data_IF_507318024731
#
_entry.id   IF_507318024731
#
_cell.length_a   1.000
_cell.length_b   1.000
_cell.length_c   1.000
_cell.angle_alpha   90.00
_cell.angle_beta   90.00
_cell.angle_gamma   90.00
#
_symmetry.space_group_name_H-M   'P 1'
#
loop_
_entity.id
_entity.type
_entity.pdbx_description
1 polymer ?
#
# COMPACT_ATOMS: atom_id res chain seq x y z
N UNK A 1 -73.63 -0.88 -18.75
CA UNK A 1 -71.94 -1.34 -18.06
C UNK A 1 -70.95 -2.36 -18.33
N UNK A 2 -71.57 -2.85 -19.18
CA UNK A 2 -70.36 -4.27 -19.18
C UNK A 2 -69.34 -3.86 -20.57
N UNK A 3 -69.92 -3.11 -21.20
CA UNK A 3 -68.90 -2.81 -23.18
C UNK A 3 -67.70 -1.80 -22.77
N UNK A 4 -67.76 -0.95 -21.91
CA UNK A 4 -66.37 -0.30 -21.34
C UNK A 4 -64.91 -0.51 -21.13
N UNK A 5 -65.04 -1.49 -20.22
CA UNK A 5 -63.99 -1.95 -19.97
C UNK A 5 -63.13 -3.07 -20.73
N UNK A 6 -64.00 -3.49 -21.67
CA UNK A 6 -63.26 -4.17 -23.03
C UNK A 6 -62.05 -3.79 -23.77
N UNK A 7 -62.58 -2.63 -24.05
CA UNK A 7 -61.91 -1.54 -25.33
C UNK A 7 -60.49 -0.86 -23.97
N UNK A 8 -60.30 -0.93 -23.06
CA UNK A 8 -59.39 -0.35 -22.18
C UNK A 8 -58.16 -1.33 -22.29
N UNK A 9 -58.84 -2.44 -22.25
CA UNK A 9 -57.89 -3.55 -21.48
C UNK A 9 -57.13 -4.33 -22.86
N UNK A 10 -57.60 -3.44 -24.31
CA UNK A 10 -57.43 -4.17 -25.60
C UNK A 10 -56.32 -3.19 -25.74
N UNK A 11 -56.27 -2.05 -25.63
CA UNK A 11 -55.45 -0.76 -25.62
C UNK A 11 -54.67 -0.41 -24.52
N UNK A 12 -54.71 -1.40 -23.59
CA UNK A 12 -53.01 -1.75 -22.28
C UNK A 12 -52.05 -2.73 -23.21
N UNK A 13 -52.75 -3.63 -23.23
CA UNK A 13 -52.00 -5.06 -24.23
C UNK A 13 -51.17 -4.48 -25.35
N UNK A 14 -51.86 -3.36 -26.26
CA UNK A 14 -51.14 -2.75 -27.77
C UNK A 14 -50.04 -2.18 -26.99
N UNK A 15 -50.23 -1.13 -26.35
CA UNK A 15 -49.47 -0.25 -25.74
C UNK A 15 -48.14 -1.14 -25.16
N UNK A 16 -48.21 -2.11 -24.28
CA UNK A 16 -47.20 -3.04 -24.16
C UNK A 16 -46.55 -4.21 -24.87
N UNK A 17 -47.36 -4.46 -25.71
CA UNK A 17 -46.87 -4.59 -27.08
C UNK A 17 -45.67 -4.35 -28.11
N UNK A 18 -46.43 -3.01 -28.21
CA UNK A 18 -45.58 -1.73 -28.95
C UNK A 18 -44.58 -1.20 -27.68
N UNK A 19 -44.39 -0.96 -26.90
CA UNK A 19 -43.42 -0.71 -26.12
C UNK A 19 -42.45 -1.98 -25.47
N UNK A 20 -42.76 -3.42 -25.94
CA UNK A 20 -41.55 -4.54 -26.27
C UNK A 20 -40.93 -4.45 -27.79
N UNK A 21 -42.35 -4.01 -28.60
CA UNK A 21 -41.43 -4.26 -29.98
C UNK A 21 -40.24 -3.07 -29.95
N UNK A 22 -40.75 -1.49 -29.74
CA UNK A 22 -39.37 -0.42 -29.59
C UNK A 22 -38.28 -0.64 -28.76
N UNK A 23 -38.37 -1.46 -27.26
CA UNK A 23 -37.59 -2.10 -26.99
C UNK A 23 -36.22 -2.73 -27.65
N UNK A 24 -36.97 -3.45 -28.27
CA UNK A 24 -36.41 -4.54 -29.69
C UNK A 24 -35.82 -4.20 -30.65
N UNK A 25 -36.06 -2.56 -30.78
CA UNK A 25 -35.63 -1.96 -32.10
C UNK A 25 -33.75 -1.16 -31.50
N UNK A 26 -33.72 -0.78 -30.00
CA UNK A 26 -32.84 -0.27 -29.76
C UNK A 26 -31.75 -1.43 -29.21
N UNK A 27 -31.81 -2.66 -29.52
CA UNK A 27 -30.22 -3.45 -29.67
C UNK A 27 -29.65 -2.90 -29.95
N UNK A 28 -29.02 -2.03 -30.30
CA UNK A 28 -27.57 -1.52 -30.93
C UNK A 28 -26.69 -2.78 -31.18
N UNK A 29 -26.95 -3.28 -33.06
CA UNK A 29 -25.78 -4.16 -33.60
C UNK A 29 -24.82 -3.52 -32.92
N UNK A 30 -24.02 -4.24 -32.31
CA UNK A 30 -22.65 -4.36 -32.15
C UNK A 30 -22.04 -4.86 -33.42
N UNK A 31 -21.87 -3.59 -34.92
CA UNK A 31 -21.24 -3.82 -36.20
C UNK A 31 -20.23 -4.02 -36.14
N UNK A 32 -19.82 -5.30 -36.32
CA UNK A 32 -18.23 -6.05 -35.96
C UNK A 32 -17.72 -5.44 -38.21
N UNK A 33 -17.16 -4.94 -38.46
CA UNK A 33 -16.05 -4.74 -39.81
C UNK A 33 -15.14 -5.49 -39.94
N UNK A 34 -15.05 -6.06 -41.33
CA UNK A 34 -14.16 -6.71 -41.62
C UNK A 34 -13.30 -5.95 -42.17
N UNK A 35 -11.57 -5.96 -41.37
CA UNK A 35 -10.75 -5.20 -41.73
C UNK A 35 -9.34 -6.07 -42.07
N UNK A 36 -9.39 -5.22 -43.49
CA UNK A 36 -8.30 -5.67 -44.35
C UNK A 36 -6.84 -5.25 -44.69
N UNK A 37 -6.64 -4.00 -43.99
CA UNK A 37 -6.05 -2.76 -44.34
C UNK A 37 -5.54 -1.91 -43.04
N UNK A 38 -4.22 -1.97 -42.42
CA UNK A 38 -4.14 -1.12 -41.38
C UNK A 38 -3.43 0.12 -42.10
N UNK A 39 -3.45 1.21 -41.22
CA UNK A 39 -2.88 2.11 -41.88
C UNK A 39 -2.51 3.24 -39.90
N UNK A 40 -1.16 3.43 -39.92
CA UNK A 40 -0.57 4.28 -38.04
C UNK A 40 0.00 5.20 -38.75
N UNK A 41 -0.72 5.99 -38.36
CA UNK A 41 -0.04 7.61 -38.17
C UNK A 41 0.62 8.06 -36.64
N UNK A 42 1.48 9.14 -36.69
CA UNK A 42 1.63 9.94 -35.90
C UNK A 42 2.80 9.15 -34.69
N UNK A 43 3.35 8.11 -35.17
CA UNK A 43 4.70 7.29 -34.60
C UNK A 43 5.98 8.04 -35.47
N UNK A 44 7.02 7.91 -34.18
CA UNK A 44 8.71 8.55 -35.09
C UNK A 44 9.19 7.78 -34.75
N UNK A 45 9.32 7.28 -33.55
CA UNK A 45 10.33 6.07 -32.74
C UNK A 45 10.15 4.90 -33.02
N UNK A 46 8.45 4.26 -32.68
CA UNK A 46 8.02 3.22 -32.46
C UNK A 46 7.70 2.73 -33.70
N UNK A 47 7.84 1.96 -34.42
CA UNK A 47 7.85 1.02 -35.89
C UNK A 47 6.20 0.45 -35.70
N UNK A 48 5.79 0.57 -36.75
CA UNK A 48 4.25 -0.17 -36.84
C UNK A 48 4.31 -1.40 -36.52
N UNK A 49 5.33 -2.29 -36.93
CA UNK A 49 5.10 -3.30 -36.17
C UNK A 49 5.22 -3.60 -35.12
N UNK A 50 5.81 -2.68 -34.12
CA UNK A 50 6.07 -3.09 -32.51
C UNK A 50 4.49 -2.28 -32.49
N UNK A 51 4.04 -0.98 -32.61
CA UNK A 51 2.56 -0.72 -32.29
C UNK A 51 1.56 -2.01 -32.90
N UNK A 52 1.57 -2.91 -33.78
CA UNK A 52 1.03 -4.01 -34.40
C UNK A 52 0.92 -4.94 -33.12
N UNK A 53 2.24 -5.32 -32.82
CA UNK A 53 2.21 -6.04 -31.61
C UNK A 53 2.34 -6.35 -30.21
N UNK A 54 2.52 -4.84 -29.92
CA UNK A 54 1.79 -4.71 -28.29
C UNK A 54 0.42 -4.50 -28.54
N UNK A 55 -0.21 -3.59 -29.15
CA UNK A 55 -1.63 -3.35 -29.65
C UNK A 55 -2.46 -4.53 -29.77
N UNK A 56 -1.80 -6.13 -30.12
CA UNK A 56 -2.50 -7.36 -30.32
C UNK A 56 -3.74 -7.30 -31.24
N UNK A 57 -2.73 -6.63 -32.59
CA UNK A 57 -3.81 -6.01 -33.83
C UNK A 57 -3.38 -6.82 -35.43
N UNK A 58 -4.36 -7.77 -34.83
CA UNK A 58 -4.89 -8.50 -35.88
C UNK A 58 -5.49 -7.91 -37.15
N UNK A 59 -5.33 -8.12 -38.49
CA UNK A 59 -6.11 -8.01 -39.73
C UNK A 59 -6.85 -8.96 -40.15
N UNK A 60 -7.74 -8.90 -41.45
CA UNK A 60 -8.32 -10.04 -42.34
C UNK A 60 -9.42 -10.68 -41.40
N UNK A 61 -9.38 -10.43 -40.40
CA UNK A 61 -11.13 -10.34 -39.33
C UNK A 61 -11.66 -9.62 -39.37
N UNK A 62 -13.08 -9.56 -39.01
CA UNK A 62 -13.99 -8.95 -38.01
C UNK A 62 -13.73 -8.41 -37.16
N UNK A 63 -14.05 -6.88 -36.72
CA UNK A 63 -13.45 -5.81 -35.64
C UNK A 63 -14.39 -5.27 -35.10
N UNK A 64 -14.58 -5.81 -33.88
CA UNK A 64 -15.41 -4.61 -33.34
C UNK A 64 -15.29 -3.64 -32.41
N UNK A 65 -16.26 -2.66 -31.66
CA UNK A 65 -15.93 -1.23 -31.09
C UNK A 65 -15.02 -2.00 -29.68
N UNK A 66 -15.62 -3.47 -29.44
CA UNK A 66 -14.63 -3.65 -28.28
C UNK A 66 -12.95 -4.58 -28.22
N UNK A 67 -12.96 -4.60 -29.79
CA UNK A 67 -11.65 -4.80 -30.28
C UNK A 67 -11.09 -3.54 -30.21
N UNK A 68 -11.27 -2.74 -30.38
CA UNK A 68 -10.92 -1.06 -30.93
C UNK A 68 -10.49 -0.71 -29.42
N UNK A 69 -11.57 -0.98 -28.56
CA UNK A 69 -11.00 -0.72 -26.88
C UNK A 69 -9.82 -1.14 -27.07
N UNK A 70 -9.85 -2.66 -26.92
CA UNK A 70 -8.80 -3.21 -26.43
C UNK A 70 -7.50 -3.29 -26.85
N UNK A 71 -7.10 -2.89 -28.33
CA UNK A 71 -6.15 -2.04 -29.23
C UNK A 71 -5.35 -0.85 -28.23
N UNK A 72 -6.40 0.15 -28.08
CA UNK A 72 -6.30 0.82 -27.37
C UNK A 72 -5.35 0.95 -26.41
N UNK A 73 -6.29 0.30 -24.38
CA UNK A 73 -5.91 -0.16 -24.04
C UNK A 73 -4.59 -0.86 -23.92
N UNK A 74 -3.95 -1.52 -24.46
CA UNK A 74 -2.88 -2.06 -24.67
C UNK A 74 -1.96 -1.29 -24.80
N UNK A 75 -1.90 -0.60 -26.27
CA UNK A 75 -1.27 0.14 -26.37
C UNK A 75 -0.84 1.64 -25.47
N UNK A 76 -2.18 1.79 -24.49
CA UNK A 76 -1.93 2.99 -23.30
C UNK A 76 -0.79 1.73 -22.43
N UNK A 77 -1.08 0.20 -22.12
CA UNK A 77 -0.35 0.12 -21.20
C UNK A 77 1.03 0.03 -21.00
N UNK A 78 1.48 0.49 -22.79
CA UNK A 78 2.61 0.42 -22.80
C UNK A 78 3.42 1.54 -22.38
N UNK A 79 3.07 2.25 -22.36
CA UNK A 79 3.28 3.67 -21.58
C UNK A 79 4.42 4.22 -22.69
N UNK A 80 4.54 4.05 -23.56
CA UNK A 80 5.25 4.68 -25.38
C UNK A 80 4.36 5.48 -25.73
N UNK A 81 2.91 5.70 -25.20
CA UNK A 81 1.77 6.72 -26.56
C UNK A 81 1.34 7.67 -25.25
N UNK A 82 1.35 8.80 -25.67
CA UNK A 82 0.54 9.94 -24.49
C UNK A 82 -1.11 10.14 -25.37
N UNK A 83 -1.23 9.65 -26.68
CA UNK A 83 -2.59 9.50 -27.39
C UNK A 83 -2.54 8.41 -28.14
N UNK A 84 -3.75 7.72 -28.10
CA UNK A 84 -3.84 6.75 -28.85
C UNK A 84 -5.44 6.80 -29.76
N UNK A 85 -5.72 6.73 -30.50
CA UNK A 85 -7.00 7.02 -31.21
C UNK A 85 -6.86 5.71 -32.32
N UNK A 86 -8.03 5.53 -32.41
CA UNK A 86 -8.38 4.18 -33.39
C UNK A 86 -10.24 4.06 -33.96
N UNK A 87 -10.03 4.34 -35.38
CA UNK A 87 -11.15 3.86 -36.24
C UNK A 87 -10.86 3.08 -37.26
N UNK A 88 -12.04 2.69 -37.54
CA UNK A 88 -12.36 1.65 -38.93
C UNK A 88 -12.94 2.74 -40.17
N UNK A 89 -12.53 2.77 -41.06
CA UNK A 89 -13.28 3.28 -42.18
C UNK A 89 -13.27 2.66 -43.61
N UNK A 90 -13.93 2.16 -44.69
CA UNK A 90 -13.84 1.53 -45.53
C UNK A 90 -12.87 0.41 -45.86
N UNK A 91 -12.74 -0.92 -44.47
CA UNK A 91 -11.90 -2.19 -44.10
C UNK A 91 -11.07 -1.67 -44.00
N UNK A 92 -10.50 -0.41 -43.52
CA UNK A 92 -9.22 -0.32 -42.92
C UNK A 92 -9.35 0.32 -41.63
N UNK A 93 -8.13 0.04 -40.97
CA UNK A 93 -8.43 0.26 -39.38
C UNK A 93 -7.22 1.35 -39.46
N UNK A 94 -7.63 2.60 -39.03
CA UNK A 94 -6.65 4.14 -38.76
C UNK A 94 -6.39 4.02 -37.51
N UNK A 95 -4.88 3.67 -36.94
CA UNK A 95 -4.74 4.23 -35.95
C UNK A 95 -3.72 5.28 -35.40
N UNK A 96 -4.08 6.65 -35.09
CA UNK A 96 -3.29 7.72 -34.72
C UNK A 96 -2.61 7.21 -33.78
N UNK A 97 -1.68 7.58 -33.17
CA UNK A 97 -1.08 7.59 -31.89
C UNK A 97 -0.19 8.81 -31.94
N UNK A 98 -0.01 9.19 -30.47
CA UNK A 98 1.17 10.44 -30.07
C UNK A 98 2.10 9.98 -28.94
N UNK A 99 3.57 10.08 -29.22
CA UNK A 99 4.28 9.24 -28.88
C UNK A 99 4.71 10.31 -27.62
N UNK A 100 4.92 9.77 -26.41
CA UNK A 100 5.80 10.74 -24.78
C UNK A 100 7.12 11.23 -25.25
N UNK A 101 7.56 12.27 -25.19
CA UNK A 101 8.96 12.33 -25.27
C UNK A 101 9.77 11.73 -24.48
N UNK A 102 10.82 11.39 -24.65
CA UNK A 102 11.64 10.86 -23.88
C UNK A 102 12.87 11.30 -22.81
N UNK A 103 12.68 11.24 -21.75
CA UNK A 103 14.05 11.95 -20.94
C UNK A 103 15.28 11.61 -21.29
N UNK A 104 15.95 12.82 -21.69
CA UNK A 104 17.20 12.75 -21.82
C UNK A 104 18.13 12.57 -21.32
N UNK A 105 18.33 13.69 -20.22
CA UNK A 105 18.99 14.01 -18.68
C UNK A 105 17.73 14.02 -17.74
N UNK A 106 18.44 12.54 -16.55
CA UNK A 106 17.95 13.22 -15.09
C UNK A 106 18.37 13.73 -13.83
N UNK A 107 18.53 14.87 -14.04
CA UNK A 107 19.58 15.58 -12.83
C UNK A 107 19.13 16.21 -11.87
N UNK A 108 20.24 15.81 -10.81
CA UNK A 108 19.08 16.36 -9.24
C UNK A 108 19.99 17.07 -8.61
N UNK A 109 19.87 17.89 -8.66
CA UNK A 109 20.87 19.14 -7.61
C UNK A 109 19.71 19.59 -6.26
N UNK A 110 21.45 20.07 -5.50
CA UNK A 110 21.06 20.41 -4.30
C UNK A 110 21.08 19.26 -3.04
N UNK A 111 21.23 18.20 -3.68
CA UNK A 111 21.48 17.16 -2.67
C UNK A 111 22.89 17.01 -2.81
N UNK A 112 23.54 16.95 -1.36
CA UNK A 112 25.65 17.03 -1.63
C UNK A 112 25.91 15.36 -1.95
N UNK A 113 25.32 14.55 -1.48
CA UNK A 113 25.46 13.20 -0.84
C UNK A 113 25.45 12.82 -1.78
N UNK A 114 25.98 11.77 -3.17
CA UNK A 114 25.98 11.14 -4.19
C UNK A 114 25.13 9.82 -3.88
N UNK A 115 25.32 9.44 -2.43
CA UNK A 115 24.38 7.77 -2.06
C UNK A 115 23.18 8.22 -2.15
N UNK A 116 22.84 9.74 -2.06
CA UNK A 116 21.15 9.96 -1.92
C UNK A 116 20.43 10.19 -3.02
N UNK A 117 21.57 10.58 -4.04
CA UNK A 117 21.15 10.94 -5.34
C UNK A 117 21.10 9.82 -6.23
N UNK A 118 22.10 8.81 -6.09
CA UNK A 118 21.56 7.46 -6.15
C UNK A 118 20.47 6.50 -6.26
N UNK A 119 20.14 6.43 -4.76
CA UNK A 119 19.19 5.97 -3.54
C UNK A 119 17.55 6.19 -4.43
N UNK A 120 17.60 8.11 -4.65
CA UNK A 120 16.33 8.65 -5.19
C UNK A 120 16.20 8.20 -6.69
N UNK A 121 17.45 8.26 -7.78
CA UNK A 121 17.60 7.59 -8.73
C UNK A 121 17.10 6.21 -8.73
N UNK A 122 16.73 5.37 -8.03
CA UNK A 122 16.40 4.12 -7.55
C UNK A 122 14.85 3.73 -7.73
N UNK A 123 14.82 4.69 -6.95
CA UNK A 123 12.99 4.66 -6.08
C UNK A 123 11.92 5.58 -7.18
N UNK A 124 12.95 6.14 -7.43
CA UNK A 124 11.55 7.45 -8.55
C UNK A 124 11.09 6.01 -9.55
N UNK A 125 10.18 6.63 -10.10
CA UNK A 125 9.82 6.30 -12.03
C UNK A 125 10.25 6.63 -12.72
N UNK A 126 10.45 8.02 -12.98
CA UNK A 126 10.53 8.48 -14.04
C UNK A 126 12.26 8.27 -14.37
N UNK A 127 12.59 7.92 -15.59
CA UNK A 127 13.78 7.17 -15.79
C UNK A 127 14.84 7.66 -17.01
N UNK A 128 15.67 8.17 -17.18
CA UNK A 128 16.58 8.39 -18.17
C UNK A 128 16.18 7.49 -19.12
N UNK A 129 16.34 7.99 -20.39
CA UNK A 129 16.15 7.13 -21.88
C UNK A 129 14.96 6.54 -21.92
N UNK A 130 13.54 6.97 -20.73
CA UNK A 130 11.96 6.41 -20.58
C UNK A 130 11.48 7.21 -20.92
N UNK A 131 10.53 6.86 -21.29
CA UNK A 131 9.14 7.82 -21.69
C UNK A 131 8.93 8.80 -20.34
N UNK A 132 8.66 10.02 -21.00
CA UNK A 132 8.31 10.99 -19.88
C UNK A 132 6.65 10.99 -19.59
N UNK A 133 6.28 10.79 -18.23
CA UNK A 133 4.99 10.92 -18.36
C UNK A 133 4.82 11.44 -16.95
N UNK A 134 3.87 12.49 -17.39
CA UNK A 134 3.70 13.75 -16.68
C UNK A 134 2.92 13.38 -14.65
N UNK A 135 1.98 12.21 -15.37
CA UNK A 135 1.66 11.84 -14.17
C UNK A 135 2.33 11.01 -12.55
N UNK A 136 3.38 10.20 -13.67
CA UNK A 136 4.52 10.42 -12.19
C UNK A 136 5.68 11.34 -11.76
N UNK A 137 5.43 12.98 -12.14
CA UNK A 137 6.15 13.51 -11.65
C UNK A 137 5.81 13.94 -10.13
N UNK A 138 4.08 13.66 -9.80
CA UNK A 138 3.82 14.05 -8.46
C UNK A 138 3.84 12.65 -7.49
N UNK A 139 3.79 11.71 -8.17
CA UNK A 139 4.28 10.61 -7.70
C UNK A 139 5.73 10.21 -7.23
N UNK A 140 6.98 10.73 -7.93
CA UNK A 140 8.09 10.75 -7.33
C UNK A 140 8.48 12.02 -6.88
N UNK A 141 8.15 13.34 -6.71
CA UNK A 141 8.05 14.27 -5.56
C UNK A 141 7.72 13.83 -4.38
N UNK A 142 6.37 13.25 -4.16
CA UNK A 142 6.22 12.39 -3.28
C UNK A 142 6.73 11.49 -2.54
N UNK A 143 7.71 10.75 -3.35
CA UNK A 143 8.71 9.72 -3.13
C UNK A 143 9.77 10.11 -2.23
N UNK A 144 10.18 11.09 -2.83
CA UNK A 144 11.08 12.08 -2.82
C UNK A 144 11.27 12.86 -1.11
N UNK A 145 10.42 13.28 -1.28
CA UNK A 145 9.60 13.87 0.38
C UNK A 145 9.53 12.92 1.17
N UNK A 146 8.89 11.57 0.87
CA UNK A 146 9.01 10.78 1.81
C UNK A 146 10.29 10.18 2.34
N UNK A 147 11.23 9.91 1.40
CA UNK A 147 12.29 9.31 1.67
C UNK A 147 13.08 10.48 2.00
N UNK A 148 12.88 12.07 2.43
CA UNK A 148 13.35 12.54 3.25
C UNK A 148 13.51 12.91 4.35
N UNK A 149 11.71 12.69 4.73
CA UNK A 149 11.18 12.48 6.03
C UNK A 149 11.24 11.83 7.20
N UNK A 150 11.95 10.41 5.74
CA UNK A 150 12.35 9.07 7.00
C UNK A 150 13.81 9.67 7.34
N UNK A 151 14.44 10.44 6.91
CA UNK A 151 15.91 11.07 7.26
C UNK A 151 15.58 12.52 8.54
N UNK A 152 13.99 12.68 8.66
CA UNK A 152 14.16 13.99 9.80
C UNK A 152 13.64 15.32 8.76
N UNK A 153 13.97 15.13 7.60
CA UNK A 153 14.19 16.33 6.73
C UNK A 153 12.43 16.58 6.41
N UNK A 154 11.76 17.14 7.27
CA UNK A 154 10.43 17.39 6.81
C UNK A 154 9.62 18.22 6.35
N UNK A 155 10.56 18.84 5.86
CA UNK A 155 10.36 20.30 5.25
C UNK A 155 10.92 20.15 3.60
N UNK A 156 11.09 18.95 3.38
CA UNK A 156 12.00 19.36 2.12
C UNK A 156 11.24 19.84 1.23
N UNK A 157 11.69 20.99 0.20
CA UNK A 157 11.13 21.18 -1.04
C UNK A 157 11.59 20.78 -2.02
N UNK A 158 10.93 20.01 -3.06
CA UNK A 158 11.18 19.83 -4.59
C UNK A 158 10.57 20.77 -6.37
N UNK A 159 11.12 20.74 -6.17
CA UNK A 159 11.08 21.67 -7.88
C UNK A 159 11.14 20.75 -9.13
N UNK A 160 10.65 21.04 -9.92
CA UNK A 160 11.27 19.94 -11.13
C UNK A 160 11.29 20.83 -12.30
N UNK A 161 11.97 20.88 -13.11
CA UNK A 161 12.05 22.16 -14.06
C UNK A 161 12.00 20.84 -15.75
N UNK A 162 11.72 21.19 -16.68
CA UNK A 162 11.60 20.38 -17.85
C UNK A 162 12.43 21.49 -18.94
N UNK A 163 13.59 21.26 -19.88
CA UNK A 163 13.97 21.90 -20.65
C UNK A 163 13.64 20.98 -21.99
N UNK A 164 12.94 21.26 -23.20
CA UNK A 164 12.85 20.93 -24.39
C UNK A 164 14.61 20.50 -24.68
N UNK A 165 14.95 19.51 -25.77
CA UNK A 165 16.12 19.28 -26.13
C UNK A 165 15.73 19.55 -27.29
N UNK A 166 14.69 18.62 -27.99
CA UNK A 166 14.24 18.54 -29.65
C UNK A 166 12.64 18.36 -29.29
N UNK A 167 12.53 18.07 -30.49
CA UNK A 167 10.74 17.46 -30.74
C UNK A 167 10.20 16.66 -29.93
N UNK A 168 11.39 15.56 -29.54
CA UNK A 168 11.36 13.76 -29.33
C UNK A 168 11.60 13.74 -27.45
N UNK A 169 12.85 14.70 -27.05
CA UNK A 169 13.37 14.80 -26.28
C UNK A 169 13.68 16.24 -24.96
N UNK A 170 13.31 15.66 -24.20
CA UNK A 170 13.32 16.92 -22.97
C UNK A 170 14.48 16.17 -21.58
N UNK A 171 15.41 17.10 -21.39
CA UNK A 171 16.20 17.09 -20.06
C UNK A 171 15.03 17.78 -18.85
N UNK A 172 15.05 16.74 -18.01
CA UNK A 172 14.47 16.94 -16.09
C UNK A 172 15.24 17.33 -15.00
N UNK A 173 15.23 17.93 -14.50
CA UNK A 173 15.88 18.71 -13.46
C UNK A 173 15.09 18.70 -12.28
N UNK A 174 15.52 17.95 -11.59
CA UNK A 174 14.47 18.11 -9.65
C UNK A 174 15.50 18.88 -8.71
N UNK A 175 15.06 19.92 -8.41
CA UNK A 175 15.97 20.87 -7.85
C UNK A 175 15.85 20.79 -6.27
N UNK A 176 16.19 20.11 -5.61
CA UNK A 176 16.13 19.81 -4.03
C UNK A 176 16.43 20.80 -3.18
N UNK A 177 15.75 21.47 -2.10
CA UNK A 177 16.07 22.09 -0.80
C UNK A 177 15.46 21.05 0.08
N UNK A 178 16.32 20.41 0.76
CA UNK A 178 16.16 19.60 2.05
C UNK A 178 15.93 19.86 2.69
N UNK A 179 15.73 21.83 3.13
CA UNK A 179 15.77 22.11 4.87
C UNK A 179 16.68 21.46 5.82
N UNK A 180 16.55 22.20 7.51
CA UNK A 180 16.86 21.81 8.58
C UNK A 180 15.99 20.10 8.77
N UNK A 181 16.86 19.52 9.71
CA UNK A 181 16.58 18.12 10.34
C UNK A 181 15.46 18.80 11.28
N UNK A 182 14.16 17.99 11.21
CA UNK A 182 13.31 18.74 12.23
C UNK A 182 13.90 17.64 14.01
N UNK A 183 14.07 18.57 14.89
CA UNK A 183 14.59 17.77 15.90
C UNK A 183 12.85 17.24 16.81
N UNK A 184 13.44 16.66 17.66
CA UNK A 184 12.33 16.10 18.90
C UNK A 184 12.39 16.72 20.14
N UNK A 185 11.53 18.08 20.22
CA UNK A 185 11.94 18.92 21.35
C UNK A 185 11.30 18.44 22.96
N UNK A 186 10.13 17.68 22.83
CA UNK A 186 9.55 16.93 23.68
C UNK A 186 8.85 16.06 23.48
N UNK A 187 8.80 14.70 24.36
CA UNK A 187 7.73 13.47 24.25
C UNK A 187 6.97 13.21 25.50
N UNK A 188 5.50 13.85 25.59
CA UNK A 188 5.07 12.96 26.31
C UNK A 188 3.63 11.97 26.60
N UNK A 189 3.26 11.41 27.27
CA UNK A 189 2.48 10.54 27.52
C UNK A 189 0.69 10.93 28.34
N UNK A 190 -0.02 10.58 27.80
CA UNK A 190 -1.20 10.53 28.32
C UNK A 190 -2.50 9.24 28.10
N UNK A 191 -2.49 9.25 29.43
CA UNK A 191 -3.57 7.66 29.61
C UNK A 191 -2.43 6.67 29.83
N UNK A 192 -1.23 7.09 30.89
CA UNK A 192 -0.50 6.03 31.24
C UNK A 192 -0.76 5.87 32.80
N UNK A 193 -1.45 5.73 33.39
CA UNK A 193 -1.65 5.33 35.04
C UNK A 193 -1.15 4.87 35.64
N UNK A 194 -0.61 3.47 34.82
CA UNK A 194 -0.14 1.94 35.19
C UNK A 194 1.74 2.09 35.55
N UNK A 195 1.75 2.67 34.34
CA UNK A 195 3.22 2.63 33.86
C UNK A 195 3.85 4.41 33.77
N UNK A 196 4.80 4.67 34.47
CA UNK A 196 5.05 6.18 34.86
C UNK A 196 5.88 6.42 33.47
N UNK A 197 5.83 7.76 33.00
CA UNK A 197 6.17 8.07 31.84
C UNK A 197 7.51 8.08 31.69
N UNK A 198 8.47 8.21 32.81
CA UNK A 198 9.90 7.91 32.59
C UNK A 198 10.30 6.11 32.18
N UNK A 199 9.69 5.38 32.27
CA UNK A 199 9.67 4.34 32.01
C UNK A 199 9.19 4.31 30.48
N UNK A 200 8.31 4.70 30.13
CA UNK A 200 7.77 4.03 29.07
C UNK A 200 9.06 5.23 27.88
N UNK A 201 9.39 6.27 27.84
CA UNK A 201 10.50 7.26 27.38
C UNK A 201 12.10 6.25 27.30
N UNK A 202 12.02 5.27 28.27
CA UNK A 202 13.17 4.08 27.94
C UNK A 202 12.99 2.82 26.92
N UNK A 203 11.28 2.91 26.78
CA UNK A 203 10.99 1.69 25.93
C UNK A 203 10.95 1.82 24.56
N UNK A 204 10.80 3.87 24.14
CA UNK A 204 10.34 3.91 23.00
C UNK A 204 11.99 4.40 22.61
N UNK A 205 12.21 4.19 20.58
CA UNK A 205 13.27 4.61 20.48
C UNK A 205 13.81 5.91 19.92
N UNK A 206 12.17 6.68 20.00
CA UNK A 206 12.89 8.18 19.78
C UNK A 206 13.32 8.77 21.28
N UNK A 207 13.95 9.88 20.85
CA UNK A 207 14.54 10.78 21.94
C UNK A 207 14.38 12.15 21.92
N UNK A 208 14.70 12.99 23.05
CA UNK A 208 14.24 14.19 22.87
C UNK A 208 15.68 14.91 22.51
N UNK A 209 15.85 15.93 21.61
CA UNK A 209 16.89 16.22 21.20
C UNK A 209 17.97 17.35 22.95
N UNK A 210 18.82 16.89 23.26
CA UNK A 210 19.73 17.60 24.18
C UNK A 210 20.73 17.62 23.82
N UNK A 211 21.71 19.24 24.22
CA UNK A 211 23.02 19.45 24.17
C UNK A 211 23.97 18.67 24.06
N UNK A 212 23.57 17.33 24.50
CA UNK A 212 24.60 16.54 25.09
C UNK A 212 24.22 15.00 24.70
N UNK A 213 23.72 15.50 23.30
CA UNK A 213 22.99 13.89 22.29
C UNK A 213 23.18 14.23 20.99
N UNK A 214 24.55 15.23 20.24
CA UNK A 214 24.40 15.55 19.49
C UNK A 214 24.83 14.22 18.20
N UNK A 215 25.27 12.94 18.85
CA UNK A 215 25.14 11.58 17.55
C UNK A 215 24.15 10.95 17.88
N UNK A 216 23.26 11.19 18.32
CA UNK A 216 21.95 10.51 18.44
C UNK A 216 21.39 10.39 16.87
N UNK A 217 20.62 10.03 16.14
CA UNK A 217 19.97 10.11 14.98
C UNK A 217 18.78 10.26 15.57
N UNK A 218 17.95 9.12 16.68
CA UNK A 218 17.00 9.27 17.09
C UNK A 218 16.09 10.51 17.91
N UNK A 219 17.00 11.49 17.49
CA UNK A 219 16.35 12.93 17.99
C UNK A 219 15.91 13.57 17.14
N UNK A 220 15.81 13.02 15.74
CA UNK A 220 15.52 13.81 14.96
C UNK A 220 13.81 13.14 14.45
N UNK A 221 12.68 13.93 14.43
CA UNK A 221 11.63 13.53 14.32
C UNK A 221 11.26 12.74 12.92
N UNK A 222 10.79 11.23 12.88
CA UNK A 222 10.34 10.69 11.20
C UNK A 222 9.01 10.29 12.02
N UNK A 223 7.93 9.98 11.05
CA UNK A 223 6.88 8.95 11.06
C UNK A 223 7.09 7.79 11.26
N UNK A 224 7.95 6.80 10.92
CA UNK A 224 8.64 5.77 10.88
C UNK A 224 9.51 5.65 12.38
N UNK A 225 9.79 6.60 12.90
CA UNK A 225 10.26 6.35 14.43
C UNK A 225 9.10 6.21 15.14
N UNK A 226 8.00 7.35 15.02
CA UNK A 226 7.09 7.53 15.70
C UNK A 226 6.02 6.29 15.69
N UNK A 227 6.28 5.30 14.13
CA UNK A 227 5.29 4.32 14.27
C UNK A 227 5.77 3.00 14.85
N UNK A 228 7.54 3.13 15.27
CA UNK A 228 7.87 2.12 15.62
C UNK A 228 8.06 2.14 17.37
N UNK A 229 7.51 3.46 17.67
CA UNK A 229 8.11 3.77 19.15
C UNK A 229 5.86 3.52 19.60
N UNK A 230 5.15 3.04 18.22
CA UNK A 230 3.84 3.10 19.16
C UNK A 230 4.02 0.83 19.41
N UNK A 231 4.64 0.45 18.63
CA UNK A 231 4.75 -0.68 18.36
C UNK A 231 5.68 -1.47 19.63
N UNK A 232 6.46 -0.36 20.05
CA UNK A 232 7.52 -0.86 20.97
C UNK A 232 6.44 -0.30 22.57
N UNK A 233 5.95 0.50 22.73
CA UNK A 233 4.58 0.85 23.46
C UNK A 233 4.20 -0.56 23.78
N UNK A 234 3.08 -1.12 22.63
CA UNK A 234 2.17 -1.75 22.80
C UNK A 234 2.58 -3.29 22.81
N UNK A 235 4.00 -3.49 22.14
CA UNK A 235 4.76 -4.86 22.41
C UNK A 235 5.14 -4.85 24.39
N UNK A 236 5.52 -3.84 25.12
CA UNK A 236 5.98 -3.71 26.15
C UNK A 236 4.22 -4.00 26.88
N UNK A 237 2.93 -3.11 27.00
CA UNK A 237 2.07 -3.16 27.51
C UNK A 237 1.35 -4.30 27.54
N UNK A 238 1.57 -5.36 26.87
CA UNK A 238 1.43 -6.57 25.87
C UNK A 238 2.18 -7.99 27.25
N UNK A 239 3.76 -7.21 27.29
CA UNK A 239 4.67 -8.11 27.73
C UNK A 239 3.86 -8.48 28.79
N UNK A 240 3.09 -7.65 30.04
CA UNK A 240 3.30 -7.22 31.18
C UNK A 240 1.50 -7.06 31.81
N UNK A 241 0.94 -8.30 30.83
CA UNK A 241 -0.16 -8.08 30.76
C UNK A 241 -1.05 -7.17 30.16
N UNK A 242 -1.03 -6.23 29.77
CA UNK A 242 -2.25 -5.27 28.93
C UNK A 242 -2.35 -5.80 27.82
N UNK A 243 -3.22 -6.92 27.77
CA UNK A 243 -3.72 -7.61 26.05
C UNK A 243 -4.79 -6.44 25.53
N UNK A 244 -5.59 -5.86 25.90
CA UNK A 244 -5.98 -4.67 24.69
C UNK A 244 -5.44 -3.59 24.49
N UNK A 245 -4.11 -3.16 25.58
CA UNK A 245 -4.25 -1.80 25.01
C UNK A 245 -3.95 -1.29 23.87
N UNK A 246 -4.03 -0.12 23.33
CA UNK A 246 -4.51 1.11 22.36
C UNK A 246 -3.34 1.79 22.28
N UNK A 247 -2.80 2.28 21.51
CA UNK A 247 -2.14 3.90 21.46
C UNK A 247 -2.77 4.35 20.14
N UNK A 248 -3.93 4.83 20.94
CA UNK A 248 -5.09 5.62 19.92
C UNK A 248 -4.55 6.56 19.01
N UNK A 249 -3.31 7.61 19.62
CA UNK A 249 -3.03 8.75 18.95
C UNK A 249 -1.41 8.81 18.85
N UNK A 250 -0.67 9.08 17.90
CA UNK A 250 0.56 9.81 18.33
C UNK A 250 0.33 11.55 17.34
N UNK A 251 0.44 12.56 18.14
CA UNK A 251 0.42 13.80 17.66
C UNK A 251 1.99 14.29 17.54
N UNK A 252 1.81 14.43 16.62
CA UNK A 252 3.42 15.05 16.70
C UNK A 252 3.13 16.48 16.30
N UNK A 253 2.90 17.71 16.88
CA UNK A 253 2.83 19.30 16.31
C UNK A 253 4.53 19.36 16.05
N UNK A 254 4.24 19.64 14.45
CA UNK A 254 5.88 20.02 13.62
C UNK A 254 5.76 21.86 13.20
N UNK A 255 6.67 22.36 14.02
CA UNK A 255 6.65 23.50 13.58
C UNK A 255 7.91 23.46 12.70
N UNK A 256 7.69 24.21 11.41
CA UNK A 256 9.27 24.41 10.37
C UNK A 256 10.03 25.83 10.72
N UNK A 257 9.33 26.81 11.52
CA UNK A 257 10.25 27.96 11.86
C UNK A 257 11.11 27.81 12.60
N UNK A 258 11.08 26.26 13.77
CA UNK A 258 12.23 26.33 14.46
C UNK A 258 12.80 24.96 14.53
N UNK A 259 12.61 24.43 13.15
CA UNK A 259 12.34 22.87 12.78
C UNK A 259 12.05 21.94 14.11
N UNK A 260 11.69 21.70 14.81
CA UNK A 260 11.01 21.26 16.22
C UNK A 260 10.07 20.22 16.40
N UNK A 261 9.97 19.20 16.36
CA UNK A 261 8.51 18.49 16.83
C UNK A 261 8.37 18.12 18.34
N UNK A 262 6.61 18.48 18.99
CA UNK A 262 6.48 17.71 19.84
C UNK A 262 5.55 16.63 19.86
N UNK A 263 5.93 15.48 20.63
CA UNK A 263 5.29 14.08 20.21
C UNK A 263 4.33 14.09 21.57
N UNK A 264 2.91 13.59 21.46
CA UNK A 264 2.33 13.01 22.68
C UNK A 264 1.66 11.82 21.65
N UNK A 265 2.19 10.75 22.77
CA UNK A 265 1.65 9.58 22.78
C UNK A 265 0.41 9.40 23.42
N UNK A 266 -1.38 9.02 23.11
CA UNK A 266 -2.23 8.86 24.08
C UNK A 266 -2.55 7.74 24.15
N UNK A 267 -2.76 6.67 25.34
CA UNK A 267 -2.61 5.34 25.81
C UNK A 267 -3.88 4.66 26.04
N UNK A 268 -4.58 3.98 25.76
CA UNK A 268 -5.96 3.44 26.33
C UNK A 268 -4.88 2.17 27.43
N UNK A 269 -4.65 1.94 28.48
CA UNK A 269 -3.96 0.47 28.64
C UNK A 269 -4.86 -0.23 28.39
N UNK A 270 -6.28 -0.06 29.06
CA UNK A 270 -7.20 -1.54 28.81
C UNK A 270 -7.07 -1.81 30.40
N UNK A 271 -7.34 -3.52 30.63
CA UNK A 271 -7.56 -4.15 31.90
C UNK A 271 -6.35 -4.98 31.66
N UNK A 272 -5.76 -5.23 32.96
CA UNK A 272 -4.94 -6.45 32.68
C UNK A 272 -4.96 -7.81 32.99
N UNK A 273 -4.88 -8.54 32.03
CA UNK A 273 -5.18 -10.53 31.99
C UNK A 273 -4.33 -10.43 32.72
N UNK A 274 -4.68 -12.12 33.38
CA UNK A 274 -4.06 -12.99 33.95
C UNK A 274 -4.42 -14.72 32.91
N UNK A 275 -3.44 -15.44 33.19
CA UNK A 275 -3.75 -16.74 32.62
C UNK A 275 -4.20 -17.20 33.62
N UNK A 276 -5.61 -18.13 33.13
CA UNK A 276 -6.20 -18.94 34.16
C UNK A 276 -5.63 -20.45 34.19
N UNK A 277 -5.86 -21.28 32.87
CA UNK A 277 -6.01 -22.35 32.62
C UNK A 277 -5.45 -22.42 31.70
N UNK A 278 -4.05 -23.15 31.28
CA UNK A 278 -3.52 -23.94 29.78
C UNK A 278 -4.18 -25.45 29.70
N UNK A 279 -4.35 -25.69 28.33
CA UNK A 279 -4.86 -27.29 28.12
C UNK A 279 -4.51 -26.95 26.78
N UNK A 280 -3.99 -28.77 26.73
CA UNK A 280 -3.81 -28.92 25.44
C UNK A 280 -5.00 -30.11 24.71
N UNK A 281 -5.16 -29.86 23.63
CA UNK A 281 -5.96 -31.02 22.91
C UNK A 281 -5.03 -31.80 21.77
N UNK A 282 -4.69 -33.18 22.08
CA UNK A 282 -4.29 -33.85 21.12
C UNK A 282 -4.91 -34.75 20.22
N UNK A 283 -4.44 -34.52 18.87
CA UNK A 283 -5.65 -35.60 18.35
C UNK A 283 -4.92 -36.98 17.99
N UNK A 284 -6.20 -38.12 18.13
CA UNK A 284 -6.21 -39.39 18.54
C UNK A 284 -4.62 -40.22 17.81
N UNK A 285 -4.49 -39.62 16.74
CA UNK A 285 -3.16 -39.80 15.99
C UNK A 285 -1.69 -40.11 16.78
N UNK A 286 -1.76 -39.19 17.97
CA UNK A 286 -0.67 -39.04 18.80
C UNK A 286 -0.72 -39.62 19.75
N UNK A 287 0.27 -40.35 20.57
CA UNK A 287 0.65 -40.84 22.35
C UNK A 287 0.56 -39.27 23.03
N UNK A 288 -0.83 -39.34 23.72
CA UNK A 288 -0.80 -37.94 24.47
C UNK A 288 0.00 -37.59 25.90
N UNK A 289 0.31 -39.12 26.04
CA UNK A 289 1.45 -39.07 26.65
C UNK A 289 3.49 -38.34 26.53
N UNK A 290 3.25 -37.97 25.43
CA UNK A 290 4.77 -37.30 25.13
C UNK A 290 4.85 -35.72 25.52
N UNK A 291 3.09 -35.34 25.51
CA UNK A 291 2.84 -34.32 26.06
C UNK A 291 2.97 -33.98 27.46
N UNK A 292 2.76 -34.79 27.82
CA UNK A 292 2.57 -34.80 29.23
C UNK A 292 3.83 -33.99 30.02
N UNK A 293 4.80 -34.04 30.07
CA UNK A 293 6.09 -33.01 30.45
C UNK A 293 5.16 -31.27 30.56
N UNK A 294 4.52 -30.68 29.52
CA UNK A 294 3.84 -29.62 29.64
C UNK A 294 2.89 -29.21 30.66
N UNK A 295 2.50 -30.15 31.61
CA UNK A 295 1.54 -29.94 32.27
C UNK A 295 2.22 -29.21 33.73
N UNK A 296 3.63 -29.17 33.62
CA UNK A 296 4.32 -28.96 35.01
C UNK A 296 4.66 -27.54 34.15
N UNK A 297 5.19 -27.18 32.95
CA UNK A 297 5.03 -25.92 32.35
C UNK A 297 4.01 -25.24 32.81
N UNK A 298 2.29 -25.97 32.36
CA UNK A 298 1.66 -24.60 32.26
C UNK A 298 0.74 -24.91 34.14
N UNK A 299 1.63 -25.28 34.54
CA UNK A 299 1.03 -25.33 35.81
C UNK A 299 1.88 -23.92 36.76
N UNK A 300 3.15 -23.34 36.39
CA UNK A 300 3.89 -22.45 36.51
C UNK A 300 3.12 -21.16 35.77
N UNK A 301 2.75 -21.35 34.40
CA UNK A 301 2.25 -19.82 34.15
C UNK A 301 0.81 -19.67 34.63
N UNK A 302 -0.27 -20.57 35.23
CA UNK A 302 -1.40 -20.71 35.33
C UNK A 302 -1.28 -19.32 36.63
N UNK A 303 -1.87 -18.31 36.48
CA UNK A 303 -1.92 -17.29 37.66
C UNK A 303 -1.32 -15.85 37.46
N UNK A 304 -0.26 -16.36 36.60
CA UNK A 304 0.66 -15.18 35.87
C UNK A 304 0.21 -14.41 35.20
N UNK A 305 0.43 -13.05 34.39
CA UNK A 305 0.04 -12.28 33.64
C UNK A 305 0.21 -12.65 32.47
N UNK A 306 -1.09 -12.59 31.99
CA UNK A 306 -0.78 -13.15 30.39
C UNK A 306 -0.24 -12.00 29.51
N UNK A 307 0.63 -12.84 28.31
CA UNK A 307 1.60 -12.56 27.74
C UNK A 307 1.75 -13.02 26.38
N UNK A 308 1.67 -12.57 25.04
CA UNK A 308 1.83 -13.31 23.97
C UNK A 308 3.49 -13.58 24.15
N UNK A 309 4.29 -13.07 24.74
CA UNK A 309 5.49 -13.47 24.41
C UNK A 309 6.02 -15.03 26.19
N UNK A 310 5.13 -15.00 26.51
CA UNK A 310 4.87 -16.22 27.35
C UNK A 310 4.59 -17.27 26.45
N UNK A 311 3.08 -17.02 25.29
CA UNK A 311 2.39 -18.17 24.98
C UNK A 311 3.18 -18.75 23.47
N UNK A 312 4.36 -17.77 23.21
CA UNK A 312 4.94 -18.40 22.42
C UNK A 312 6.27 -19.18 23.02
N UNK A 313 6.76 -18.55 23.96
CA UNK A 313 7.61 -19.63 24.81
C UNK A 313 7.04 -20.79 24.83
N UNK A 314 6.04 -21.35 25.40
CA UNK A 314 5.54 -22.25 25.47
C UNK A 314 5.68 -22.94 24.07
N UNK A 315 4.67 -22.20 23.11
CA UNK A 315 5.31 -22.93 21.69
C UNK A 315 6.34 -23.35 21.44
N UNK A 316 7.50 -22.63 21.72
CA UNK A 316 8.97 -23.22 21.46
C UNK A 316 9.12 -24.72 22.30
N UNK A 317 8.49 -24.41 23.48
CA UNK A 317 8.85 -25.65 24.34
C UNK A 317 7.98 -27.47 23.42
N UNK A 318 6.69 -26.71 22.99
CA UNK A 318 6.09 -27.84 22.17
C UNK A 318 6.42 -27.94 20.65
N UNK A 319 7.15 -27.17 20.13
CA UNK A 319 8.42 -27.67 19.02
C UNK A 319 9.58 -28.58 19.59
N UNK A 320 9.67 -27.94 20.50
CA UNK A 320 11.50 -28.81 21.06
C UNK A 320 10.71 -30.25 21.66
N UNK A 321 9.61 -30.54 22.12
CA UNK A 321 9.07 -31.88 22.08
C UNK A 321 8.70 -33.03 21.33
N UNK A 322 8.12 -31.91 20.40
CA UNK A 322 7.89 -32.80 18.88
C UNK A 322 8.68 -33.19 18.00
N UNK A 323 10.05 -32.64 18.21
CA UNK A 323 11.52 -32.68 17.44
C UNK A 323 12.13 -33.58 18.39
N UNK A 324 12.17 -33.79 19.61
CA UNK A 324 12.53 -34.68 20.32
C UNK A 324 12.40 -36.05 19.79
N UNK A 325 10.92 -35.98 20.07
CA UNK A 325 9.99 -37.42 19.78
C UNK A 325 10.15 -37.84 18.46
N UNK A 326 11.15 -37.00 17.51
CA UNK A 326 10.96 -37.38 15.70
C UNK A 326 9.08 -37.41 15.33
N UNK A 327 8.59 -36.52 15.64
CA UNK A 327 6.91 -36.38 15.38
C UNK A 327 7.45 -35.77 14.04
N UNK A 328 6.08 -36.06 12.79
CA UNK A 328 6.19 -35.68 11.40
C UNK A 328 4.90 -34.73 11.31
N UNK A 329 5.01 -33.91 10.30
CA UNK A 329 3.95 -33.35 9.97
C UNK A 329 2.93 -32.93 11.44
N UNK A 330 3.30 -32.62 12.69
CA UNK A 330 2.68 -31.61 13.11
C UNK A 330 2.31 -30.69 13.15
N UNK A 331 0.90 -29.79 13.48
CA UNK A 331 0.84 -28.52 13.15
C UNK A 331 -0.20 -28.54 14.82
N UNK A 332 0.22 -27.34 15.38
CA UNK A 332 -0.33 -26.87 16.70
C UNK A 332 -0.86 -25.54 16.35
N UNK A 333 -2.06 -25.54 17.21
CA UNK A 333 -2.84 -23.62 17.15
C UNK A 333 -3.39 -23.33 18.61
N UNK A 334 -2.91 -22.06 18.73
CA UNK A 334 -3.64 -21.54 20.26
C UNK A 334 -4.64 -20.86 19.74
N UNK A 335 -5.73 -21.70 20.26
CA UNK A 335 -7.43 -21.18 20.85
C UNK A 335 -6.95 -20.36 22.47
N UNK A 336 -7.64 -18.89 22.18
CA UNK A 336 -7.32 -17.89 23.05
C UNK A 336 -8.99 -17.80 23.56
N UNK A 337 -9.06 -17.86 24.81
CA UNK A 337 -10.39 -17.93 25.26
C UNK A 337 -10.70 -16.88 26.46
N UNK A 338 -10.83 -15.70 26.10
CA UNK A 338 -11.50 -14.94 27.46
C UNK A 338 -12.22 -14.30 27.99
N UNK A 339 -12.35 -14.68 29.34
CA UNK A 339 -12.84 -14.77 30.43
C UNK A 339 -13.29 -13.56 31.32
N UNK A 340 -13.75 -12.29 31.22
CA UNK A 340 -13.64 -11.38 32.66
C UNK A 340 -12.21 -10.71 31.83
N UNK A 341 -11.62 -11.01 32.93
CA UNK A 341 -9.99 -10.77 33.14
C UNK A 341 -8.89 -12.08 33.15
N UNK A 342 -9.72 -12.73 32.53
CA UNK A 342 -8.49 -14.43 32.71
C UNK A 342 -8.52 -14.47 31.14
N UNK A 343 -7.24 -15.60 30.35
CA UNK A 343 -6.92 -15.88 29.64
C UNK A 343 -6.89 -17.36 29.71
N UNK A 344 -8.01 -18.27 28.89
CA UNK A 344 -7.63 -19.62 29.08
C UNK A 344 -7.54 -20.35 27.66
#
# INVERSE_FOLDING_TARGET
IFGQKKEYLINFSMIRTILILIFFIFISQANAEMVNKLIIEGNKRVSDETIRVYGDIEINRDISESDLNKFINNLYSTNFFEDVSARISSNTLFIKVGEYPIVNQLIIVGEPRDAYVEQIQKIISTKKKKSFIRSFLAKDISIIKSFYSSLGYNFASIDVKSKIVDQENLDLIFEIDRGQQTKISSISFIGNDAIRSKRLKDIIASEEDKFWKFISRNTNFSKNLVNLDKRLLENYYKSIGYYDVKINSSIAEVNENDANAKIVYSIDEGKRYTINKITTKVDKVFDKKIFFPLNDIFKDYAGNYYSPFKVKKLLDEIDRLIEFNNLQFVQHNVEEIIENDTVN
#
